data_IF_541818699278
#
_entry.id   IF_541818699278
#
_cell.length_a   1.000
_cell.length_b   1.000
_cell.length_c   1.000
_cell.angle_alpha   90.00
_cell.angle_beta   90.00
_cell.angle_gamma   90.00
#
_symmetry.space_group_name_H-M   'P 1'
#
loop_
_entity.id
_entity.type
_entity.pdbx_description
1 polymer ?
#
# COMPACT_ATOMS: atom_id res chain seq x y z
N UNK A 1 6.93 2.68 -22.62
CA UNK A 1 6.88 3.94 -21.61
C UNK A 1 7.27 3.41 -20.08
N UNK A 2 7.29 4.42 -19.72
CA UNK A 2 8.17 4.30 -18.24
C UNK A 2 7.14 4.74 -17.07
N UNK A 3 6.90 4.06 -15.69
CA UNK A 3 6.39 5.07 -15.31
C UNK A 3 6.65 4.57 -13.64
N UNK A 4 5.97 5.16 -12.69
CA UNK A 4 6.39 5.40 -11.30
C UNK A 4 6.02 4.13 -10.48
N UNK A 5 6.57 3.51 -9.57
CA UNK A 5 5.91 2.87 -9.04
C UNK A 5 5.99 3.59 -7.17
N UNK A 6 4.56 3.79 -6.68
CA UNK A 6 4.89 4.57 -5.40
C UNK A 6 4.27 3.49 -4.30
N UNK A 7 5.50 2.90 -3.81
CA UNK A 7 5.45 1.44 -2.76
C UNK A 7 6.60 1.17 -2.66
N UNK A 8 6.95 0.75 -1.61
CA UNK A 8 8.63 0.45 -0.82
C UNK A 8 8.51 -1.15 -0.92
N UNK A 9 7.34 -1.48 -1.47
CA UNK A 9 7.04 -3.45 -1.72
C UNK A 9 8.13 -3.95 -2.49
N UNK A 10 8.88 -4.66 -1.93
CA UNK A 10 9.68 -5.44 -2.85
C UNK A 10 9.14 -6.35 -3.84
N UNK A 11 7.99 -7.05 -3.31
CA UNK A 11 7.30 -8.20 -3.93
C UNK A 11 6.79 -7.17 -5.25
N UNK A 12 5.79 -6.02 -5.22
CA UNK A 12 5.14 -5.17 -5.84
C UNK A 12 6.53 -4.93 -7.34
N UNK A 13 7.46 -4.37 -6.92
CA UNK A 13 8.77 -4.26 -7.72
C UNK A 13 9.25 -5.43 -8.94
N UNK A 14 9.11 -7.08 -7.82
CA UNK A 14 9.67 -7.94 -8.36
C UNK A 14 8.14 -8.30 -9.79
N UNK A 15 7.02 -8.43 -8.93
CA UNK A 15 5.79 -8.62 -9.83
C UNK A 15 5.99 -7.54 -11.33
N UNK A 16 6.42 -6.09 -11.24
CA UNK A 16 6.31 -4.87 -12.57
C UNK A 16 7.46 -5.82 -13.02
N UNK A 17 9.09 -6.01 -12.63
CA UNK A 17 10.37 -6.87 -13.53
C UNK A 17 9.89 -7.90 -14.27
N UNK A 18 9.27 -8.70 -13.78
CA UNK A 18 8.28 -9.87 -14.08
C UNK A 18 7.62 -9.75 -15.70
N UNK A 19 6.48 -8.88 -15.29
CA UNK A 19 6.32 -8.50 -16.71
C UNK A 19 6.35 -6.96 -17.16
N UNK A 20 7.87 -7.58 -17.13
CA UNK A 20 8.75 -6.70 -18.51
C UNK A 20 8.87 -5.02 -18.27
N UNK A 21 8.01 -4.34 -17.65
CA UNK A 21 7.41 -3.17 -17.44
C UNK A 21 8.77 -2.28 -16.70
N UNK A 22 8.54 -0.99 -17.56
CA UNK A 22 9.89 -0.07 -17.33
C UNK A 22 9.34 0.80 -16.31
N UNK A 23 10.09 1.06 -15.17
CA UNK A 23 9.52 1.91 -14.12
C UNK A 23 10.55 2.41 -13.12
N UNK A 24 10.78 3.73 -12.29
CA UNK A 24 10.97 3.96 -11.10
C UNK A 24 10.56 4.00 -10.06
N UNK A 25 11.21 3.97 -8.83
CA UNK A 25 10.17 4.15 -7.52
C UNK A 25 10.23 5.18 -6.85
N UNK A 26 8.53 5.58 -6.62
CA UNK A 26 8.82 6.87 -6.07
C UNK A 26 8.18 6.34 -4.36
N UNK A 27 8.86 6.76 -3.70
CA UNK A 27 9.25 6.66 -1.97
C UNK A 27 9.18 8.01 -1.25
N UNK A 28 8.28 7.87 -0.39
CA UNK A 28 7.95 8.63 0.83
C UNK A 28 9.38 7.99 1.78
N UNK A 29 9.68 9.64 2.29
CA UNK A 29 10.68 9.72 2.52
C UNK A 29 10.70 9.63 4.30
N UNK A 30 11.51 9.38 4.98
CA UNK A 30 11.29 8.89 6.64
C UNK A 30 12.32 9.75 7.22
N UNK A 31 12.52 9.65 8.44
CA UNK A 31 13.71 10.30 9.17
C UNK A 31 13.87 11.70 9.05
N UNK A 32 15.02 12.63 8.38
CA UNK A 32 15.16 14.09 8.90
C UNK A 32 14.47 14.28 8.04
N UNK A 33 14.21 13.83 6.80
CA UNK A 33 13.35 14.83 5.85
C UNK A 33 11.55 13.88 5.46
N UNK A 34 10.65 14.16 6.21
CA UNK A 34 9.74 13.06 5.90
C UNK A 34 8.52 13.54 5.28
N UNK A 35 8.10 13.26 4.18
CA UNK A 35 7.32 13.03 2.82
C UNK A 35 5.89 13.47 3.79
N UNK A 36 4.66 13.60 3.43
CA UNK A 36 3.47 13.35 3.76
C UNK A 36 3.28 11.74 4.08
N UNK A 37 2.32 11.41 5.30
CA UNK A 37 2.06 9.80 4.93
C UNK A 37 0.71 10.23 4.75
N UNK A 38 0.20 8.86 3.70
CA UNK A 38 -1.28 8.44 3.59
C UNK A 38 -1.81 7.59 4.75
N UNK A 39 -2.78 8.56 5.41
CA UNK A 39 -3.54 7.49 6.42
C UNK A 39 -4.35 6.59 5.91
N UNK A 40 -3.65 5.17 6.77
CA UNK A 40 -3.90 3.76 6.41
C UNK A 40 -5.24 3.63 7.32
N UNK A 41 -5.79 4.39 7.98
CA UNK A 41 -6.25 3.77 9.18
C UNK A 41 -8.18 3.78 8.46
N UNK A 42 -8.60 2.61 8.83
CA UNK A 42 -10.05 2.28 8.39
C UNK A 42 -10.65 3.48 9.08
N UNK A 43 -11.97 3.66 7.97
CA UNK A 43 -13.21 4.49 8.69
C UNK A 43 -13.65 3.93 9.23
N UNK A 44 -14.87 4.23 10.58
CA UNK A 44 -15.75 3.71 11.06
C UNK A 44 -16.90 2.79 10.25
N UNK A 45 -17.25 1.65 10.16
CA UNK A 45 -17.92 0.54 9.34
C UNK A 45 -17.09 0.83 7.88
N UNK A 46 -16.27 1.13 7.05
CA UNK A 46 -15.59 1.26 6.25
C UNK A 46 -15.73 -0.80 5.67
N UNK A 47 -16.08 -1.00 4.66
CA UNK A 47 -16.49 -2.27 3.89
C UNK A 47 -14.72 -2.21 3.07
N UNK A 48 -14.01 -3.15 3.23
CA UNK A 48 -12.86 -3.88 2.85
C UNK A 48 -11.97 -3.11 1.82
N UNK A 49 -13.24 -3.54 0.48
CA UNK A 49 -12.83 -3.39 -0.75
C UNK A 49 -12.93 -1.87 -0.95
N UNK A 50 -13.91 -0.96 -0.14
CA UNK A 50 -13.99 0.54 -0.50
C UNK A 50 -12.55 1.35 -0.16
N UNK A 51 -11.98 0.38 1.00
CA UNK A 51 -11.12 0.96 2.07
C UNK A 51 -9.73 1.00 1.16
N UNK A 52 -9.74 -0.51 0.67
CA UNK A 52 -8.50 -0.55 -0.23
C UNK A 52 -8.31 0.33 -1.50
N UNK A 53 -9.35 0.39 -1.81
CA UNK A 53 -9.53 1.30 -3.26
C UNK A 53 -9.14 3.12 -2.34
N UNK A 54 -9.92 3.37 -1.60
CA UNK A 54 -9.17 4.39 -1.19
C UNK A 54 -8.04 4.44 -0.86
N UNK A 55 -7.23 4.21 0.27
CA UNK A 55 -5.94 4.15 0.15
C UNK A 55 -4.56 3.85 -0.64
N UNK A 56 -5.19 3.07 -1.78
CA UNK A 56 -4.53 2.87 -2.91
C UNK A 56 -4.38 4.20 -4.06
N UNK A 57 -5.59 4.91 -4.06
CA UNK A 57 -5.76 6.45 -4.71
C UNK A 57 -5.08 7.12 -3.85
N UNK A 58 -5.34 7.35 -2.93
CA UNK A 58 -4.11 8.61 -1.85
C UNK A 58 -3.03 7.71 -1.80
N UNK A 59 -2.59 6.73 -1.93
CA UNK A 59 -0.97 6.58 -2.25
C UNK A 59 -0.88 7.30 -3.74
N UNK A 60 -1.42 6.98 -4.61
CA UNK A 60 -0.96 7.68 -6.07
C UNK A 60 -1.43 8.87 -6.36
N UNK A 61 -1.90 9.61 -5.33
CA UNK A 61 -1.91 11.12 -5.13
C UNK A 61 -0.83 11.51 -4.85
N UNK A 62 -0.45 11.12 -3.53
CA UNK A 62 0.50 11.46 -2.39
C UNK A 62 2.21 11.35 -3.85
N UNK A 63 2.11 9.89 -4.36
CA UNK A 63 2.94 10.30 -5.25
C UNK A 63 3.03 11.18 -6.57
N UNK A 64 1.55 11.49 -6.92
CA UNK A 64 2.04 12.33 -7.89
C UNK A 64 2.76 13.57 -7.39
N UNK A 65 2.12 14.25 -6.40
CA UNK A 65 2.68 15.44 -5.20
C UNK A 65 4.13 15.45 -5.07
N UNK A 66 4.26 14.26 -4.56
CA UNK A 66 6.19 13.95 -4.89
C UNK A 66 6.52 13.96 -6.51
N UNK A 67 6.01 13.87 -7.35
CA UNK A 67 6.82 14.14 -8.41
C UNK A 67 7.08 15.42 -8.90
N UNK A 68 5.82 16.29 -8.36
CA UNK A 68 5.91 17.97 -8.32
C UNK A 68 6.41 18.38 -7.52
N UNK A 69 7.00 18.33 -6.24
CA UNK A 69 7.68 18.65 -5.50
C UNK A 69 9.36 18.45 -5.37
N UNK A 70 9.21 17.40 -6.13
CA UNK A 70 10.90 17.26 -6.43
C UNK A 70 11.50 17.46 -8.11
N UNK A 71 10.62 17.58 -8.68
CA UNK A 71 10.63 18.28 -9.97
C UNK A 71 11.24 17.13 -10.78
N UNK A 72 10.54 15.90 -10.54
CA UNK A 72 10.78 14.76 -11.52
C UNK A 72 9.73 14.65 -12.70
N UNK A 73 10.22 14.46 -13.74
CA UNK A 73 9.81 14.78 -14.98
C UNK A 73 8.03 13.68 -14.97
N UNK A 74 7.13 14.26 -15.62
CA UNK A 74 5.66 13.73 -15.11
C UNK A 74 5.20 12.46 -15.87
N UNK A 75 5.03 11.17 -15.36
CA UNK A 75 4.49 9.88 -15.77
C UNK A 75 3.57 9.59 -15.16
N UNK A 76 3.21 8.85 -15.72
CA UNK A 76 1.84 7.65 -15.03
C UNK A 76 2.59 7.01 -13.38
N UNK A 77 1.99 7.11 -12.24
CA UNK A 77 2.24 6.49 -11.20
C UNK A 77 1.45 5.65 -10.82
N UNK A 78 1.57 4.19 -10.79
CA UNK A 78 1.27 3.08 -10.09
C UNK A 78 1.14 3.24 -8.73
N UNK A 79 -0.02 2.85 -7.70
CA UNK A 79 0.34 3.11 -6.89
C UNK A 79 -1.08 1.45 -6.65
N UNK A 80 -0.61 0.98 -5.17
CA UNK A 80 -1.37 -0.25 -5.07
C UNK A 80 -1.72 -0.70 -3.10
N UNK A 81 -2.65 -1.14 -3.03
CA UNK A 81 -3.05 -1.51 -1.67
C UNK A 81 -3.32 -2.72 -1.47
N UNK A 82 -2.93 -4.02 -0.11
CA UNK A 82 -3.62 -5.07 0.08
C UNK A 82 -4.12 -5.01 1.54
N UNK A 83 -5.03 -5.60 1.10
CA UNK A 83 -6.25 -5.48 2.81
C UNK A 83 -6.63 -6.60 2.86
N UNK A 84 -6.51 -7.27 4.48
CA UNK A 84 -7.10 -8.32 4.27
C UNK A 84 -8.14 -8.49 5.21
N UNK A 85 -9.46 -9.22 4.86
CA UNK A 85 -10.49 -9.07 5.26
C UNK A 85 -11.27 -10.76 5.94
N UNK A 86 -11.34 -10.57 7.57
CA UNK A 86 -11.96 -11.41 8.40
C UNK A 86 -12.92 -11.38 9.07
N UNK A 87 -13.96 -12.06 8.79
CA UNK A 87 -15.31 -12.28 9.82
C UNK A 87 -16.29 -10.53 9.36
N UNK A 88 -16.12 -9.69 8.32
CA UNK A 88 -16.61 -8.77 7.96
C UNK A 88 -14.99 -7.84 8.37
N UNK A 89 -14.73 -8.06 9.02
CA UNK A 89 -13.15 -6.94 9.77
C UNK A 89 -12.02 -6.79 8.89
N UNK A 90 -11.60 -5.29 8.88
CA UNK A 90 -10.62 -5.13 8.20
C UNK A 90 -9.18 -5.20 9.41
N UNK A 91 -8.17 -6.42 9.14
CA UNK A 91 -7.36 -6.81 9.47
C UNK A 91 -5.92 -5.73 9.61
N UNK A 92 -5.38 -5.41 10.13
CA UNK A 92 -4.15 -4.45 9.66
C UNK A 92 -2.84 -5.17 9.67
N UNK A 93 -2.06 -4.36 9.35
CA UNK A 93 -0.33 -5.07 9.47
C UNK A 93 -0.17 -4.86 11.68
N UNK A 94 0.29 -6.12 11.44
CA UNK A 94 0.71 -6.83 13.03
C UNK A 94 1.60 -5.79 13.44
N UNK A 95 1.19 -4.95 14.87
CA UNK A 95 2.24 -4.11 15.48
C UNK A 95 3.45 -4.65 16.01
N UNK A 96 3.63 -5.95 16.22
CA UNK A 96 4.90 -6.72 16.74
C UNK A 96 4.99 -7.87 16.64
N UNK A 97 5.51 -9.00 16.93
CA UNK A 97 5.24 -10.21 16.98
C UNK A 97 4.15 -11.38 17.65
N UNK A 98 3.97 -10.46 19.07
CA UNK A 98 2.94 -10.78 19.96
C UNK A 98 1.36 -10.75 19.16
N UNK A 99 1.24 -9.43 18.14
CA UNK A 99 0.23 -9.30 17.47
C UNK A 99 -0.15 -10.31 16.54
N UNK A 100 1.30 -10.43 16.00
CA UNK A 100 1.16 -11.42 14.53
C UNK A 100 0.83 -12.80 15.12
N UNK A 101 1.57 -12.98 15.86
CA UNK A 101 0.49 -14.56 16.55
C UNK A 101 -0.84 -14.46 17.08
N UNK A 102 -1.19 -13.50 17.28
CA UNK A 102 -2.78 -13.69 17.86
C UNK A 102 -3.65 -13.78 16.01
N UNK A 103 -2.70 -12.55 15.58
CA UNK A 103 -3.80 -12.62 14.24
C UNK A 103 -3.94 -14.09 13.35
N UNK A 104 -2.35 -14.91 13.62
CA UNK A 104 -2.43 -15.91 13.11
C UNK A 104 -2.91 -16.93 13.64
N UNK A 105 -3.60 -17.04 15.14
CA UNK A 105 -4.02 -17.66 16.09
C UNK A 105 -5.73 -17.66 15.59
N UNK A 106 -6.04 -16.53 15.02
CA UNK A 106 -7.80 -16.31 14.89
C UNK A 106 -7.84 -16.50 13.74
N UNK A 107 -6.96 -16.57 12.67
CA UNK A 107 -7.25 -16.86 11.56
C UNK A 107 -6.95 -18.50 11.03
N UNK A 108 -5.84 -19.07 11.78
CA UNK A 108 -6.20 -20.82 11.79
C UNK A 108 -7.35 -21.70 11.46
N UNK A 109 -7.54 -22.37 10.54
CA UNK A 109 -8.63 -23.10 10.47
C UNK A 109 -9.66 -22.50 9.98
N UNK A 110 -9.56 -20.76 9.35
CA UNK A 110 -10.39 -20.23 9.32
C UNK A 110 -9.81 -19.90 7.47
N UNK A 111 -11.19 -19.37 6.79
CA UNK A 111 -11.08 -18.68 5.48
C UNK A 111 -11.41 -17.04 5.70
N UNK A 112 -10.29 -16.47 5.18
CA UNK A 112 -10.37 -14.95 5.20
C UNK A 112 -10.35 -14.45 3.55
N UNK A 113 -9.96 -13.04 3.16
CA UNK A 113 -10.22 -12.76 2.19
C UNK A 113 -8.90 -11.58 2.05
N UNK A 114 -8.36 -11.80 0.65
CA UNK A 114 -6.94 -10.94 0.87
C UNK A 114 -7.61 -10.26 -0.22
N UNK A 115 -7.46 -8.67 -0.71
CA UNK A 115 -8.03 -7.73 -1.96
C UNK A 115 -6.77 -6.97 -2.14
#
# INVERSE_FOLDING_TARGET
>A
MRLYLASRSPRRRELLTQMVVAFDTVIFRTGLRIDPQVDERPHPGEAAPTYVERVARAKAEHGINLLLERRLPLRPVLAADTTLEFAGEIIGKPVDEVDAAAILRRLSGQTHEVL
#
